data_IF_244193939374
#
_entry.id   IF_244193939374
#
_cell.length_a   1.000
_cell.length_b   1.000
_cell.length_c   1.000
_cell.angle_alpha   90.00
_cell.angle_beta   90.00
_cell.angle_gamma   90.00
#
_symmetry.space_group_name_H-M   'P 1'
#
loop_
_entity.id
_entity.type
_entity.pdbx_description
1 polymer ?
#
# COMPACT_ATOMS: atom_id res chain seq x y z
N UNK A 1 12.68 -9.81 -25.04
CA UNK A 1 12.38 -7.97 -24.34
C UNK A 1 12.65 -8.36 -22.63
N UNK A 2 13.78 -8.04 -22.16
CA UNK A 2 13.66 -8.03 -20.65
C UNK A 2 12.51 -7.60 -19.87
N UNK A 3 11.96 -8.41 -19.04
CA UNK A 3 11.05 -8.07 -18.20
C UNK A 3 12.12 -7.95 -16.39
N UNK A 4 13.04 -7.66 -16.52
CA UNK A 4 13.93 -7.08 -15.55
C UNK A 4 14.25 -5.57 -15.13
N UNK A 5 13.66 -5.38 -13.99
CA UNK A 5 13.94 -4.26 -13.80
C UNK A 5 15.08 -3.17 -14.01
N UNK A 6 15.38 -1.80 -14.48
CA UNK A 6 16.20 -1.21 -14.62
C UNK A 6 16.85 -1.09 -13.00
N UNK A 7 17.69 -0.25 -12.53
CA UNK A 7 17.75 -0.39 -11.04
C UNK A 7 17.07 0.79 -10.66
N UNK A 8 17.10 1.86 -11.27
CA UNK A 8 16.49 3.25 -11.13
C UNK A 8 15.25 3.17 -11.04
N UNK A 9 14.36 1.90 -11.43
CA UNK A 9 13.28 2.01 -11.75
C UNK A 9 12.83 0.78 -10.21
N UNK A 10 13.63 -0.18 -9.74
CA UNK A 10 13.68 -0.50 -8.58
C UNK A 10 13.51 0.09 -7.50
N UNK A 11 14.80 1.25 -7.76
CA UNK A 11 14.86 2.33 -6.34
C UNK A 11 13.67 2.69 -6.01
N UNK A 12 13.27 3.50 -7.18
CA UNK A 12 11.66 4.48 -7.05
C UNK A 12 10.77 3.60 -6.33
N UNK A 13 10.39 2.61 -7.21
CA UNK A 13 9.40 1.40 -6.66
C UNK A 13 9.54 1.04 -5.02
N UNK A 14 10.88 0.78 -4.97
CA UNK A 14 10.87 0.94 -3.15
C UNK A 14 11.11 1.76 -2.23
N UNK A 15 11.13 3.27 -2.95
CA UNK A 15 10.49 4.44 -2.58
C UNK A 15 9.32 4.55 -2.12
N UNK A 16 8.62 4.37 -3.29
CA UNK A 16 6.97 4.66 -2.93
C UNK A 16 6.63 3.68 -1.96
N UNK A 17 6.94 2.48 -1.92
CA UNK A 17 6.58 1.59 -0.38
C UNK A 17 6.60 2.23 0.69
N UNK A 18 8.20 2.54 0.43
CA UNK A 18 8.90 3.31 2.15
C UNK A 18 7.92 4.34 2.57
N UNK A 19 7.66 5.60 1.29
CA UNK A 19 6.71 6.67 1.85
C UNK A 19 5.12 6.06 2.38
N UNK A 20 5.12 5.01 1.48
CA UNK A 20 3.45 4.52 1.74
C UNK A 20 3.38 4.04 3.40
N UNK A 21 4.96 3.41 3.84
CA UNK A 21 5.01 3.10 5.15
C UNK A 21 5.16 4.13 6.32
N UNK A 22 5.84 5.38 5.91
CA UNK A 22 6.21 6.36 6.86
C UNK A 22 4.59 7.38 6.69
N UNK A 23 4.49 7.62 5.74
CA UNK A 23 2.80 7.76 6.17
C UNK A 23 1.93 7.43 6.84
N UNK A 24 1.83 6.22 6.82
CA UNK A 24 0.75 5.61 7.78
C UNK A 24 1.73 5.73 9.04
N UNK A 25 2.65 5.24 9.62
CA UNK A 25 3.15 6.27 10.75
C UNK A 25 3.41 7.27 11.05
N UNK A 26 2.92 8.59 10.36
CA UNK A 26 3.08 9.69 10.70
C UNK A 26 1.48 10.07 10.29
N UNK A 27 0.54 8.93 10.71
CA UNK A 27 -1.21 9.32 10.51
C UNK A 27 -1.28 10.60 9.47
N UNK A 28 -0.80 10.66 8.29
CA UNK A 28 -0.29 11.17 7.30
C UNK A 28 -1.61 11.11 6.05
N UNK A 29 -2.67 10.87 6.06
CA UNK A 29 -3.45 10.83 5.23
C UNK A 29 -3.08 11.43 3.68
N UNK A 30 -2.98 12.42 3.77
CA UNK A 30 -2.64 13.59 2.89
C UNK A 30 -1.32 12.67 1.79
N UNK A 31 -0.13 12.57 2.57
CA UNK A 31 0.86 12.09 2.53
C UNK A 31 0.76 10.33 1.83
N UNK A 32 0.03 9.77 2.23
CA UNK A 32 -0.48 8.63 2.03
C UNK A 32 -1.11 8.95 0.33
N UNK A 33 -1.78 9.48 0.18
CA UNK A 33 -2.45 9.69 -1.08
C UNK A 33 -1.65 9.99 -1.79
N UNK A 34 -0.41 10.49 -1.84
CA UNK A 34 0.26 11.64 -2.55
C UNK A 34 1.20 10.85 -3.42
N UNK A 35 1.47 9.40 -3.26
CA UNK A 35 1.88 8.20 -3.79
C UNK A 35 0.85 7.79 -5.27
N UNK A 36 -0.34 7.79 -5.04
CA UNK A 36 -1.44 7.85 -6.13
C UNK A 36 -1.38 8.14 -7.23
N UNK A 37 -2.24 7.94 -8.14
CA UNK A 37 -2.66 8.56 -9.27
C UNK A 37 -3.88 9.30 -8.53
N UNK A 38 -4.25 10.36 -9.67
CA UNK A 38 -5.12 11.12 -9.21
C UNK A 38 -6.74 10.18 -10.05
N UNK A 39 -6.12 9.37 -10.55
CA UNK A 39 -7.98 8.53 -10.39
C UNK A 39 -7.50 7.12 -10.03
N UNK A 40 -7.12 6.93 -9.18
CA UNK A 40 -6.44 5.28 -8.19
C UNK A 40 -7.75 4.57 -8.21
N UNK A 41 -7.46 3.15 -7.65
CA UNK A 41 -8.44 2.32 -7.19
C UNK A 41 -7.59 1.78 -5.99
N UNK A 42 -8.41 2.17 -4.65
CA UNK A 42 -8.09 1.43 -3.48
C UNK A 42 -9.18 0.41 -2.93
N UNK A 43 -9.07 -0.42 -2.44
CA UNK A 43 -9.64 -1.46 -2.07
C UNK A 43 -9.10 -2.31 -0.47
N UNK A 44 -9.80 -1.79 0.52
CA UNK A 44 -9.03 -1.61 1.72
C UNK A 44 -9.41 -3.40 2.40
N UNK A 45 -8.76 -3.74 3.49
CA UNK A 45 -9.01 -5.08 3.86
C UNK A 45 -10.51 -5.46 4.02
N UNK A 46 -11.49 -4.72 4.37
CA UNK A 46 -12.95 -4.53 4.55
C UNK A 46 -13.78 -4.90 3.24
N UNK A 47 -13.12 -4.98 2.10
CA UNK A 47 -13.93 -4.77 0.62
C UNK A 47 -14.25 -3.05 0.29
N UNK A 48 -14.26 -2.33 0.94
CA UNK A 48 -14.46 -1.23 0.49
C UNK A 48 -13.61 -0.41 -0.36
N UNK A 49 -14.36 -0.07 -1.42
CA UNK A 49 -13.59 0.79 -2.89
C UNK A 49 -13.60 1.76 -3.14
N UNK A 50 -12.70 2.67 -2.80
CA UNK A 50 -12.05 3.98 -2.94
C UNK A 50 -11.37 5.10 -4.36
N UNK A 51 -12.58 5.33 -5.20
CA UNK A 51 -11.33 5.79 -6.40
C UNK A 51 -11.29 7.17 -5.92
N UNK A 52 -9.85 7.60 -6.70
CA UNK A 52 -9.43 8.60 -6.89
C UNK A 52 -8.63 9.31 -5.48
N UNK A 53 -7.45 9.93 -5.94
CA UNK A 53 -6.75 10.09 -4.73
C UNK A 53 -7.37 11.09 -3.48
N UNK A 54 -8.17 11.98 -3.42
CA UNK A 54 -8.78 12.94 -3.08
C UNK A 54 -10.10 11.62 -1.79
N UNK A 55 -10.32 11.03 -2.66
CA UNK A 55 -11.42 9.97 -1.72
C UNK A 55 -10.10 8.54 -0.78
N UNK A 56 -9.12 8.62 -1.14
CA UNK A 56 -8.07 7.75 -0.39
C UNK A 56 -7.43 8.95 0.61
N UNK A 57 -7.04 9.88 0.44
CA UNK A 57 -6.49 10.74 1.46
C UNK A 57 -7.37 10.94 2.53
N UNK A 58 -8.78 11.42 2.42
CA UNK A 58 -10.09 11.12 3.24
C UNK A 58 -10.16 10.40 4.32
N UNK A 59 -10.26 8.75 2.88
CA UNK A 59 -10.36 7.67 3.71
C UNK A 59 -9.23 7.18 4.92
N UNK A 60 -8.23 7.43 4.42
CA UNK A 60 -6.87 7.19 5.44
C UNK A 60 -6.54 8.29 6.65
N UNK A 61 -7.14 9.36 6.17
CA UNK A 61 -7.16 10.52 7.20
C UNK A 61 -8.09 9.81 8.28
N UNK A 62 -9.49 9.36 7.67
CA UNK A 62 -10.40 9.39 9.18
C UNK A 62 -9.87 7.93 9.44
N UNK A 63 -9.41 7.03 9.24
CA UNK A 63 -8.88 5.92 10.16
C UNK A 63 -8.29 5.99 10.62
N UNK A 64 -7.00 7.36 10.29
CA UNK A 64 -6.04 7.16 11.62
C UNK A 64 -6.60 8.37 12.78
N UNK A 65 -7.59 8.97 12.41
CA UNK A 65 -8.31 9.41 13.33
C UNK A 65 -9.05 8.71 14.48
N UNK A 66 -9.33 7.34 14.17
CA UNK A 66 -10.52 6.31 14.73
C UNK A 66 -9.78 5.05 14.83
N UNK A 67 -9.86 4.05 14.23
CA UNK A 67 -9.73 2.75 14.40
C UNK A 67 -8.49 2.44 14.18
N UNK A 68 -7.70 3.38 13.34
CA UNK A 68 -6.27 2.97 13.31
C UNK A 68 -5.13 4.33 14.40
N UNK A 69 -5.94 5.07 15.00
CA UNK A 69 -5.28 5.99 15.94
C UNK A 69 -3.59 5.49 16.59
N UNK A 70 -2.59 5.77 16.66
CA UNK A 70 -1.52 5.55 17.14
C UNK A 70 -1.08 4.08 16.41
N UNK A 71 -1.83 3.03 15.42
CA UNK A 71 -1.26 2.37 14.84
C UNK A 71 0.67 2.42 13.98
N UNK A 72 0.88 1.46 14.08
CA UNK A 72 2.07 0.96 13.38
C UNK A 72 2.24 0.27 11.90
N UNK A 73 2.94 0.68 11.12
CA UNK A 73 2.65 -0.60 10.16
C UNK A 73 4.14 -0.70 9.27
N UNK A 74 4.66 -2.35 9.01
CA UNK A 74 5.67 -2.41 8.61
C UNK A 74 5.78 -3.31 7.43
N UNK A 75 5.96 -2.43 6.52
CA UNK A 75 5.92 -3.02 5.15
C UNK A 75 7.57 -3.86 4.69
N UNK A 76 7.65 -4.95 3.78
CA UNK A 76 8.38 -5.39 3.30
C UNK A 76 7.38 -5.93 1.81
N UNK A 77 8.73 -5.32 0.86
CA UNK A 77 8.44 -5.97 -0.39
C UNK A 77 8.86 -7.51 -0.54
N UNK A 78 7.78 -8.35 -1.49
CA UNK A 78 8.05 -9.67 -1.51
C UNK A 78 8.45 -10.20 -2.68
N UNK A 79 8.01 -8.87 -4.08
CA UNK A 79 7.96 -9.20 -5.21
C UNK A 79 8.03 -8.20 -5.92
N UNK A 80 8.76 -8.15 -6.99
CA UNK A 80 8.62 -6.66 -7.65
C UNK A 80 8.81 -7.52 -9.38
N UNK A 81 7.60 -6.85 -10.35
CA UNK A 81 7.83 -7.37 -11.71
C UNK A 81 7.46 -6.84 -13.16
N UNK A 82 7.98 -6.07 -14.25
CA UNK A 82 7.09 -5.60 -15.10
C UNK A 82 6.41 -6.31 -15.94
N UNK A 83 5.10 -6.51 -15.42
CA UNK A 83 3.72 -6.62 -16.47
C UNK A 83 4.00 -6.03 -18.00
N UNK A 84 4.87 -4.95 -18.60
CA UNK A 84 5.20 -4.08 -19.67
C UNK A 84 6.22 -3.06 -19.17
N UNK A 85 6.96 -2.70 -20.26
CA UNK A 85 8.32 -1.60 -19.73
C UNK A 85 7.91 -0.40 -18.90
N UNK A 86 6.42 -0.02 -18.87
CA UNK A 86 5.48 1.03 -17.81
C UNK A 86 4.75 0.60 -16.92
N UNK A 87 4.98 -0.60 -16.67
CA UNK A 87 3.74 -1.57 -16.11
C UNK A 87 4.57 -2.54 -15.17
N UNK A 88 4.06 -1.80 -13.39
CA UNK A 88 4.89 -3.11 -12.71
C UNK A 88 3.84 -3.44 -11.78
N UNK A 89 3.86 -4.84 -11.18
CA UNK A 89 3.11 -5.55 -10.14
C UNK A 89 4.21 -5.52 -9.22
N UNK A 90 3.67 -5.19 -7.57
CA UNK A 90 4.72 -5.10 -6.41
C UNK A 90 3.58 -6.20 -5.13
N UNK A 91 4.02 -7.12 -4.82
CA UNK A 91 3.18 -7.42 -3.52
C UNK A 91 4.09 -6.84 -2.64
N UNK A 92 3.69 -6.54 -1.55
CA UNK A 92 3.87 -6.25 -0.41
C UNK A 92 3.43 -6.93 0.84
N UNK A 93 4.21 -7.36 1.81
CA UNK A 93 3.97 -7.99 3.20
C UNK A 93 4.02 -6.78 4.38
N UNK A 94 2.70 -6.46 4.99
CA UNK A 94 3.19 -5.80 5.71
C UNK A 94 2.19 -6.43 7.40
N UNK A 95 3.02 -5.85 8.44
CA UNK A 95 2.33 -5.72 9.73
C UNK A 95 2.04 -4.45 10.23
N UNK A 96 1.03 -4.67 11.18
CA UNK A 96 -0.17 -3.75 11.46
C UNK A 96 -0.14 -4.18 12.92
N UNK A 97 0.39 -2.77 14.55
CA UNK A 97 0.25 -3.39 15.48
C UNK A 97 -0.55 -2.20 15.69
N UNK A 98 -1.80 -2.44 16.21
CA UNK A 98 -2.67 -1.13 16.62
C UNK A 98 -2.98 -1.14 18.22
N UNK A 99 -3.01 -0.22 18.77
CA UNK A 99 -3.16 -0.21 20.30
C UNK A 99 -4.71 0.25 20.46
N UNK A 100 -5.40 0.09 19.33
CA UNK A 100 -6.77 0.17 20.01
C UNK A 100 -7.71 0.16 18.78
N UNK A 101 -8.95 -0.21 18.92
CA UNK A 101 -9.73 -0.37 17.54
C UNK A 101 -10.20 -2.17 17.42
N UNK A 102 -11.26 -2.48 16.47
CA UNK A 102 -11.65 -3.44 15.70
C UNK A 102 -10.31 -4.24 16.19
N UNK A 103 -9.14 -3.95 15.10
CA UNK A 103 -8.15 -4.72 14.72
C UNK A 103 -6.63 -4.78 15.99
N UNK A 104 -7.04 -4.33 17.16
CA UNK A 104 -6.35 -3.97 18.27
C UNK A 104 -5.23 -5.11 18.64
N UNK A 105 -3.77 -5.28 18.87
CA UNK A 105 -2.86 -5.85 18.41
C UNK A 105 -1.93 -6.00 16.78
N UNK A 106 -1.65 -6.80 16.92
CA UNK A 106 -0.69 -7.50 15.83
C UNK A 106 -1.29 -8.71 14.56
N UNK A 107 -1.18 -7.56 13.54
CA UNK A 107 -2.03 -8.17 12.30
C UNK A 107 -0.62 -8.44 10.85
N UNK A 108 -1.07 -9.25 10.11
CA UNK A 108 -0.51 -9.35 8.47
C UNK A 108 -1.54 -8.81 7.37
N UNK A 109 -0.64 -8.52 6.87
CA UNK A 109 -1.84 -8.42 5.29
C UNK A 109 -0.93 -8.04 4.39
N UNK A 110 -1.34 -8.63 2.90
CA UNK A 110 -0.82 -8.70 2.06
C UNK A 110 -1.55 -7.50 0.73
N UNK A 111 -0.59 -6.95 0.67
CA UNK A 111 -1.08 -5.84 -0.94
C UNK A 111 -0.42 -5.94 -2.05
N UNK A 112 -1.44 -5.71 -2.91
CA UNK A 112 -0.72 -5.61 -4.25
C UNK A 112 -0.99 -4.24 -4.93
N UNK A 113 -0.04 -3.31 -5.65
CA UNK A 113 0.06 -2.77 -6.16
C UNK A 113 0.38 -2.92 -7.83
N UNK A 114 -0.34 -2.23 -8.39
CA UNK A 114 -0.36 -1.65 -10.03
C UNK A 114 0.11 -0.70 -10.21
N UNK A 115 1.71 -0.45 -10.61
CA UNK A 115 2.00 1.12 -10.88
C UNK A 115 2.17 1.50 -12.40
N UNK A 116 2.46 2.59 -12.49
CA UNK A 116 2.28 3.19 -14.12
C UNK A 116 3.49 4.00 -14.32
N UNK A 117 4.35 3.73 -15.29
CA UNK A 117 5.86 4.98 -15.20
C UNK A 117 5.12 5.76 -16.23
N UNK A 118 4.76 7.16 -15.42
CA UNK A 118 4.56 8.77 -15.79
C UNK A 118 5.41 9.63 -16.35
N UNK A 119 5.85 10.32 -16.72
CA UNK A 119 6.65 11.40 -17.29
C UNK A 119 7.18 11.80 -16.16
N UNK A 120 6.41 11.89 -15.13
CA UNK A 120 6.87 12.63 -13.44
C UNK A 120 7.29 11.43 -12.48
N UNK A 121 7.42 9.90 -12.98
CA UNK A 121 7.45 8.95 -12.80
C UNK A 121 6.92 8.02 -12.38
N UNK A 122 6.92 6.72 -11.76
CA UNK A 122 6.05 5.73 -11.30
C UNK A 122 4.95 6.43 -10.31
N UNK A 123 3.86 5.83 -10.55
CA UNK A 123 2.62 6.42 -9.74
C UNK A 123 1.80 4.76 -9.59
N UNK A 124 1.19 4.91 -8.19
CA UNK A 124 0.17 3.95 -7.35
C UNK A 124 -1.44 4.03 -8.64
N UNK A 125 -1.45 3.35 -9.72
CA UNK A 125 -2.42 2.79 -10.26
C UNK A 125 -4.15 2.18 -9.35
N UNK A 126 -3.47 1.22 -8.78
CA UNK A 126 -4.32 0.17 -7.64
C UNK A 126 -3.55 -0.23 -7.01
N UNK A 127 -4.28 -0.25 -5.63
CA UNK A 127 -3.74 -1.03 -4.68
C UNK A 127 -4.92 -1.61 -3.85
N UNK A 128 -4.88 -2.92 -3.57
CA UNK A 128 -5.69 -4.20 -3.25
C UNK A 128 -5.13 -4.58 -2.02
N UNK A 129 -5.95 -4.30 -0.44
CA UNK A 129 -4.95 -5.15 0.56
C UNK A 129 -6.41 -6.06 0.97
N UNK A 130 -5.44 -7.09 1.33
CA UNK A 130 -5.95 -8.23 2.18
C UNK A 130 -5.54 -8.63 3.49
N UNK A 131 -6.42 -9.08 4.75
CA UNK A 131 -5.85 -9.11 6.07
C UNK A 131 -5.30 -10.46 5.89
N UNK A 132 -4.51 -11.17 5.83
CA UNK A 132 -3.73 -12.42 6.30
C UNK A 132 -4.67 -13.41 7.36
N UNK A 133 -5.54 -14.42 6.80
CA UNK A 133 -5.85 -15.00 7.84
C UNK A 133 -5.42 -15.67 9.24
N UNK A 134 -4.99 -16.17 10.00
CA UNK A 134 -4.39 -16.54 11.20
C UNK A 134 -4.15 -18.18 10.61
N UNK A 135 -2.99 -18.12 11.07
CA UNK A 135 -2.68 -19.59 10.95
C UNK A 135 -3.03 -20.67 11.58
N UNK A 136 -4.15 -21.79 11.19
CA UNK A 136 -4.16 -23.11 11.81
C UNK A 136 -2.92 -23.76 11.92
N UNK A 137 -2.61 -23.98 13.37
CA UNK A 137 -2.00 -24.88 13.91
C UNK A 137 -1.98 -26.24 13.84
N UNK A 138 -3.36 -26.72 13.36
CA UNK A 138 -3.56 -28.15 12.14
C UNK A 138 -2.99 -28.24 11.27
N UNK A 139 -3.05 -27.67 10.64
CA UNK A 139 -2.51 -27.76 9.24
C UNK A 139 -0.69 -27.92 9.01
#
# INVERSE_FOLDING_TARGET
MSTDLAPGDRAALESIVARLEAAWNAMDGTAFAAAFATDADFVTIRGEHYRGRPAIAAGHSAIFRTIYSGSTNRCTIESVRLLHPQVALVHVHSVLDAPQGPLAGRHAARFSLVLTKEPVGWEIAALHNTLEAPQDPSR
#
